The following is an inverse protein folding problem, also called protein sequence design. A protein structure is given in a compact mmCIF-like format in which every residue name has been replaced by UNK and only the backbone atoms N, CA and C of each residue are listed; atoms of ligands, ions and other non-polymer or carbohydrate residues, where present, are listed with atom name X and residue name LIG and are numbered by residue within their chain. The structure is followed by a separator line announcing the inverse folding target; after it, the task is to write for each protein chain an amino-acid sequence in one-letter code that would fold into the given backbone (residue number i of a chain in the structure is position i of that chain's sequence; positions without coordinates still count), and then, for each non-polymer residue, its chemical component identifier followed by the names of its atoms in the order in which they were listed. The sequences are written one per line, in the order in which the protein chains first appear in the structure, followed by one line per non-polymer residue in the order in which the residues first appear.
data_IF_253076200010
#
_entry.id   IF_253076200010
#
_cell.length_a   1.000
_cell.length_b   1.000
_cell.length_c   1.000
_cell.angle_alpha   90.00
_cell.angle_beta   90.00
_cell.angle_gamma   90.00
#
_symmetry.space_group_name_H-M   'P 1'
#
loop_
_entity.id
_entity.type
_entity.pdbx_description
1 polymer ?
#
# COMPACT_ATOMS: atom_id res chain seq x y z
N UNK A 1 5.59 -8.91 8.53
CA UNK A 1 4.46 -8.25 7.38
C UNK A 1 3.58 -8.74 7.56
N UNK A 2 2.45 -7.60 7.78
CA UNK A 2 0.98 -8.19 8.23
C UNK A 2 0.21 -6.70 7.30
N UNK A 3 -1.05 -7.12 6.23
CA UNK A 3 -1.19 -6.36 5.43
C UNK A 3 -2.88 -6.51 5.83
N UNK A 4 -3.34 -6.42 6.27
CA UNK A 4 -5.08 -5.69 7.02
C UNK A 4 -5.65 -4.74 6.96
N UNK A 5 -6.15 -4.03 7.80
CA UNK A 5 -6.65 -2.39 7.63
C UNK A 5 -5.28 -1.86 7.81
N UNK A 6 -4.68 -2.13 8.24
CA UNK A 6 -3.50 -1.54 7.87
C UNK A 6 -2.49 -2.17 7.82
N UNK A 7 -0.82 -1.99 7.00
CA UNK A 7 -0.10 -2.55 6.41
C UNK A 7 1.07 -2.66 7.00
N UNK A 8 1.72 -2.92 8.28
CA UNK A 8 2.74 -3.54 9.26
C UNK A 8 3.69 -3.60 8.35
N UNK A 9 5.10 -3.40 8.80
CA UNK A 9 6.27 -3.48 8.44
C UNK A 9 7.73 -3.75 9.82
N UNK A 10 7.43 -4.71 9.96
CA UNK A 10 8.53 -4.86 11.01
C UNK A 10 10.01 -5.50 10.68
N UNK A 11 11.01 -4.73 11.32
CA UNK A 11 12.84 -4.81 10.91
C UNK A 11 12.87 -5.47 12.33
N UNK A 12 13.09 -6.67 12.37
CA UNK A 12 13.69 -7.76 13.27
C UNK A 12 15.11 -8.36 12.56
N UNK A 13 15.95 -8.20 13.68
CA UNK A 13 17.21 -8.57 13.24
C UNK A 13 17.79 -9.65 13.66
N UNK A 14 18.87 -10.14 12.52
CA UNK A 14 19.06 -11.88 12.98
C UNK A 14 19.28 -12.31 14.53
N UNK A 15 19.68 -11.57 15.22
CA UNK A 15 19.64 -11.74 16.72
C UNK A 15 18.17 -11.97 17.47
N UNK A 16 17.03 -11.72 16.76
CA UNK A 16 15.57 -11.52 16.65
C UNK A 16 15.30 -10.17 17.97
N UNK A 17 16.39 -9.44 17.63
CA UNK A 17 15.84 -7.75 18.12
C UNK A 17 15.07 -7.30 17.38
N UNK A 18 13.85 -6.98 17.44
CA UNK A 18 12.85 -5.87 17.26
C UNK A 18 13.48 -4.43 17.08
N UNK A 19 13.71 -3.87 15.73
CA UNK A 19 14.16 -2.82 15.89
C UNK A 19 12.80 -1.53 15.70
N UNK A 20 12.10 -2.20 15.30
CA UNK A 20 10.93 -0.85 14.57
C UNK A 20 10.51 -1.39 13.72
N UNK A 21 9.53 -0.59 13.14
CA UNK A 21 8.89 -0.51 11.57
C UNK A 21 8.12 0.75 11.55
N UNK A 22 7.38 0.11 10.49
CA UNK A 22 6.29 1.49 10.12
C UNK A 22 5.02 1.26 9.71
N UNK A 23 3.62 1.54 9.67
CA UNK A 23 2.61 1.46 9.20
C UNK A 23 1.89 2.53 8.75
N UNK A 24 1.38 2.23 7.24
CA UNK A 24 0.77 2.51 6.25
C UNK A 24 -1.05 2.22 6.20
N UNK A 25 -1.59 2.63 5.68
CA UNK A 25 -3.22 2.52 5.22
C UNK A 25 -3.02 1.22 4.49
N UNK A 26 -4.25 0.01 5.16
CA UNK A 26 -4.31 -0.83 3.86
C UNK A 26 -4.94 -0.56 2.77
N UNK A 27 -5.12 -1.48 1.90
CA UNK A 27 -5.86 -1.54 0.35
C UNK A 27 -7.39 -0.78 0.64
N UNK A 28 -8.22 -1.59 1.87
CA UNK A 28 -9.62 -1.29 1.64
C UNK A 28 -9.44 0.40 2.24
N UNK A 29 -9.02 0.61 3.15
CA UNK A 29 -8.66 2.04 3.68
C UNK A 29 -8.37 2.99 2.96
N UNK A 30 -7.52 2.49 1.83
CA UNK A 30 -7.01 3.57 0.86
C UNK A 30 -7.92 3.90 0.20
N UNK A 31 -9.06 3.01 -0.35
CA UNK A 31 -9.94 3.04 -1.57
C UNK A 31 -11.41 4.53 -0.59
N UNK A 32 -11.38 3.52 1.07
CA UNK A 32 -12.78 4.57 1.54
C UNK A 32 -11.89 5.99 2.26
N UNK A 33 -10.71 5.97 2.05
CA UNK A 33 -10.28 7.47 2.36
C UNK A 33 -10.33 8.45 0.63
N UNK A 34 -9.82 7.86 -0.17
CA UNK A 34 -10.40 8.39 -1.44
C UNK A 34 -11.88 8.89 -1.35
N UNK A 35 -13.18 8.00 -0.97
CA UNK A 35 -14.09 8.28 -1.31
C UNK A 35 -14.42 9.39 0.01
N UNK A 36 -14.73 9.04 1.31
CA UNK A 36 -14.88 9.80 1.90
C UNK A 36 -13.70 11.33 2.18
N UNK A 37 -12.95 11.73 2.03
CA UNK A 37 -12.35 12.95 1.80
C UNK A 37 -12.33 13.55 0.73
N UNK A 38 -13.35 13.04 -0.22
CA UNK A 38 -13.27 14.16 -1.74
C UNK A 38 -14.85 13.74 -2.19
N UNK A 39 -15.15 14.98 -2.95
CA UNK A 39 -16.87 15.06 -3.22
C UNK A 39 -17.23 13.99 -4.23
N UNK A 40 -16.46 13.43 -4.89
CA UNK A 40 -16.67 12.98 -6.37
C UNK A 40 -15.97 11.68 -6.50
N UNK A 41 -15.40 10.89 -5.62
CA UNK A 41 -14.39 9.91 -5.99
C UNK A 41 -15.44 8.91 -5.49
N UNK A 42 -15.75 7.69 -6.44
CA UNK A 42 -16.66 6.65 -5.54
C UNK A 42 -15.97 5.92 -5.03
N UNK A 43 -16.50 4.65 -4.33
CA UNK A 43 -16.34 4.07 -3.13
C UNK A 43 -16.21 2.54 -4.52
N UNK A 44 -14.77 2.42 -4.55
CA UNK A 44 -14.27 1.24 -4.78
C UNK A 44 -14.04 0.10 -3.98
N UNK A 45 -13.85 -1.08 -4.68
CA UNK A 45 -13.28 -2.49 -3.85
C UNK A 45 -12.31 -2.98 -4.84
N UNK A 46 -10.99 -3.70 -4.53
CA UNK A 46 -10.37 -4.72 -5.09
C UNK A 46 -10.71 -4.94 -6.38
N UNK A 47 -10.52 -5.02 -7.39
CA UNK A 47 -10.20 -5.84 -8.40
C UNK A 47 -8.71 -6.03 -9.41
N UNK A 48 -9.33 -6.84 -10.80
CA UNK A 48 -7.97 -7.30 -11.14
C UNK A 48 -7.64 -6.17 -11.59
N UNK A 49 -6.73 -5.83 -12.23
CA UNK A 49 -5.70 -4.37 -12.88
C UNK A 49 -5.85 -5.48 -14.46
N UNK A 50 -6.24 -4.47 -15.30
CA UNK A 50 -5.85 -5.10 -16.89
C UNK A 50 -4.83 -4.13 -17.34
N UNK A 51 -4.30 -3.09 -16.77
CA UNK A 51 -3.82 -1.68 -16.85
C UNK A 51 -3.20 -1.07 -16.23
N UNK A 52 -2.36 -0.73 -16.36
CA UNK A 52 -1.11 0.16 -15.37
C UNK A 52 -1.24 1.52 -15.52
N UNK A 53 -1.59 2.16 -16.44
CA UNK A 53 -2.24 3.41 -16.59
C UNK A 53 -3.92 3.24 -16.87
N UNK A 54 -4.55 4.07 -15.57
CA UNK A 54 -5.93 4.50 -15.94
C UNK A 54 -6.28 5.51 -16.92
N UNK A 55 -7.67 5.40 -17.43
CA UNK A 55 -7.89 6.08 -18.39
C UNK A 55 -9.36 6.71 -17.89
N UNK A 56 -9.95 6.26 -16.66
CA UNK A 56 -11.04 7.22 -16.47
C UNK A 56 -10.76 7.22 -14.75
N UNK A 57 -11.85 7.84 -14.03
CA UNK A 57 -11.39 8.02 -12.60
C UNK A 57 -11.63 6.46 -11.82
N UNK A 58 -11.78 5.69 -12.06
CA UNK A 58 -12.01 4.24 -11.07
C UNK A 58 -10.95 3.74 -11.85
N UNK A 59 -11.07 3.30 -13.10
CA UNK A 59 -9.20 2.79 -13.18
C UNK A 59 -7.52 3.39 -12.86
N UNK A 60 -8.22 5.02 -12.76
CA UNK A 60 -7.23 5.41 -12.11
C UNK A 60 -6.65 5.42 -10.68
N UNK A 61 -8.04 5.59 -9.82
CA UNK A 61 -8.43 5.04 -8.40
C UNK A 61 -7.46 3.59 -8.12
N UNK A 62 -7.94 2.49 -8.89
CA UNK A 62 -7.78 1.28 -9.08
C UNK A 62 -6.23 0.52 -9.26
N UNK A 63 -6.02 1.26 -9.86
CA UNK A 63 -4.08 1.33 -10.67
C UNK A 63 -3.69 2.01 -9.35
N UNK A 64 -3.58 3.44 -9.07
CA UNK A 64 -3.04 4.24 -8.29
C UNK A 64 -3.23 2.74 -6.64
N UNK A 65 -4.42 2.73 -6.22
CA UNK A 65 -4.24 2.18 -4.87
C UNK A 65 -3.85 0.87 -4.54
N UNK A 66 -3.96 -0.02 -5.96
CA UNK A 66 -3.26 -1.28 -5.58
C UNK A 66 -1.75 -1.52 -5.76
N UNK A 67 -1.29 -0.84 -7.76
CA UNK A 67 0.17 -0.24 -7.89
C UNK A 67 0.88 0.59 -6.35
N UNK A 68 0.39 1.37 -6.05
CA UNK A 68 0.98 2.39 -5.15
C UNK A 68 1.20 1.40 -3.84
N UNK A 69 0.10 0.37 -3.50
CA UNK A 69 0.30 0.04 -2.27
C UNK A 69 1.52 -1.56 -2.58
N UNK A 70 2.04 -2.13 -3.43
CA UNK A 70 2.44 -2.89 -4.01
C UNK A 70 4.24 -2.08 -4.28
N UNK A 71 4.25 -1.05 -5.11
CA UNK A 71 5.45 -0.19 -5.14
C UNK A 71 5.69 0.23 -3.36
N UNK A 72 4.94 0.66 -2.28
CA UNK A 72 5.09 1.07 -1.03
C UNK A 72 5.80 -0.11 -0.56
N UNK A 73 5.06 -1.26 -0.13
CA UNK A 73 6.11 -2.48 -0.28
C UNK A 73 7.82 -3.16 -0.62
N UNK A 74 7.42 -2.57 -1.80
CA UNK A 74 8.74 -2.86 -2.37
C UNK A 74 9.92 -1.88 -2.29
N UNK A 75 9.46 -0.89 -1.67
CA UNK A 75 10.30 0.41 -1.54
C UNK A 75 11.03 0.24 -0.02
N UNK A 76 10.24 -0.18 0.58
CA UNK A 76 10.19 -0.47 2.09
C UNK A 76 11.68 -1.84 2.42
N UNK A 77 11.17 -2.91 1.19
CA UNK A 77 12.08 -3.87 1.47
C UNK A 77 13.41 -3.29 1.11
N UNK A 78 13.18 -2.52 0.07
CA UNK A 78 14.48 -2.13 -1.39
C UNK A 78 15.39 -1.28 0.29
N UNK A 79 14.83 -0.59 1.07
CA UNK A 79 15.68 0.65 1.78
C UNK A 79 15.80 -0.07 2.90
N UNK A 80 15.61 -0.87 3.93
CA UNK A 80 15.75 -2.31 4.16
C UNK A 80 16.88 -2.93 3.70
N UNK A 81 17.03 -3.39 2.83
CA UNK A 81 18.12 -3.93 2.16
C UNK A 81 19.15 -2.91 1.88
N UNK A 82 19.11 -2.09 1.43
CA UNK A 82 20.44 -0.83 1.05
C UNK A 82 20.80 -0.62 2.78
N UNK A 83 20.22 -0.43 3.61
CA UNK A 83 20.71 -0.03 5.01
C UNK A 83 21.61 -1.16 6.00
N UNK A 84 20.40 -2.18 5.72
CA UNK A 84 20.92 -3.10 6.34
C UNK A 84 21.40 -4.87 5.92
N UNK A 85 21.31 -4.38 4.43
CA UNK A 85 21.87 -5.48 3.74
C UNK A 85 22.95 -6.07 3.31
#
# INVERSE_FOLDING_TARGET
MDAGTCVTYDFIQANQTYIGGSISPGLNMRYRAMNEFTASLPLLNKQRLNTFVGYNTETSMNTGVQYGLVFEIQGFIEEYIHKYG
#
